data_IF_425179806941
#
_entry.id   IF_425179806941
#
_cell.length_a   1.000
_cell.length_b   1.000
_cell.length_c   1.000
_cell.angle_alpha   90.00
_cell.angle_beta   90.00
_cell.angle_gamma   90.00
#
_symmetry.space_group_name_H-M   'P 1'
#
loop_
_entity.id
_entity.type
_entity.pdbx_description
1 polymer ?
#
# COMPACT_ATOMS: atom_id res chain seq x y z
N UNK A 1 10.44 9.63 1.40
CA UNK A 1 10.44 8.38 2.23
C UNK A 1 10.98 7.33 1.37
N UNK A 2 11.78 6.29 1.40
CA UNK A 2 12.09 4.85 1.03
C UNK A 2 10.47 3.98 0.85
N UNK A 3 10.49 3.35 -0.39
CA UNK A 3 9.62 2.75 -0.64
C UNK A 3 9.28 1.87 0.65
N UNK A 4 7.56 1.50 1.09
CA UNK A 4 7.16 0.15 1.83
C UNK A 4 6.96 -1.15 0.82
N UNK A 5 6.98 -1.27 -0.21
CA UNK A 5 6.65 -2.03 -1.37
C UNK A 5 7.94 -2.33 -1.98
N UNK A 6 7.79 -3.59 -2.18
CA UNK A 6 8.78 -4.48 -3.20
C UNK A 6 8.42 -5.16 -4.77
N UNK A 7 8.95 -5.08 -5.58
CA UNK A 7 7.91 -5.29 -6.73
C UNK A 7 9.03 -6.58 -7.15
N UNK A 8 8.23 -7.50 -7.21
CA UNK A 8 8.37 -9.27 -7.78
C UNK A 8 8.18 -9.61 -8.85
N UNK A 9 8.90 -10.79 -9.39
CA UNK A 9 8.15 -11.25 -10.34
C UNK A 9 8.09 -12.76 -10.12
N UNK A 10 6.85 -13.43 -10.95
CA UNK A 10 6.80 -14.58 -10.94
C UNK A 10 7.33 -15.75 -11.45
N UNK A 11 8.14 -16.42 -11.01
CA UNK A 11 9.05 -17.18 -11.60
C UNK A 11 8.61 -18.88 -11.98
N UNK A 12 8.18 -19.60 -10.83
CA UNK A 12 8.01 -20.71 -10.83
C UNK A 12 6.56 -20.88 -9.74
N UNK A 13 5.89 -21.85 -9.70
CA UNK A 13 5.10 -22.57 -9.01
C UNK A 13 5.38 -24.33 -8.72
N UNK A 14 5.52 -24.39 -7.11
CA UNK A 14 5.23 -25.86 -6.97
C UNK A 14 4.44 -26.10 -6.19
N UNK A 15 4.38 -27.53 -5.85
CA UNK A 15 2.85 -27.89 -4.71
C UNK A 15 3.62 -27.08 -3.16
N UNK A 16 2.49 -26.31 -3.02
CA UNK A 16 3.01 -25.51 -1.48
C UNK A 16 3.63 -24.46 -1.89
N UNK A 17 4.45 -23.85 -2.70
CA UNK A 17 5.18 -22.74 -3.17
C UNK A 17 5.31 -21.94 -4.32
N UNK A 18 5.79 -20.68 -4.08
CA UNK A 18 6.13 -19.37 -5.70
C UNK A 18 7.48 -19.63 -5.57
N UNK A 19 7.89 -19.12 -6.44
CA UNK A 19 9.38 -18.72 -6.38
C UNK A 19 9.50 -17.31 -7.13
N UNK A 20 9.76 -16.49 -6.77
CA UNK A 20 9.84 -14.51 -7.10
C UNK A 20 11.15 -13.86 -7.40
N UNK A 21 11.43 -13.91 -8.44
CA UNK A 21 12.82 -13.27 -8.48
C UNK A 21 12.34 -11.55 -8.38
N UNK A 22 13.56 -11.00 -7.51
CA UNK A 22 13.35 -10.14 -6.64
C UNK A 22 14.87 -8.78 -7.13
N UNK A 23 14.49 -8.16 -7.64
CA UNK A 23 16.08 -7.46 -7.78
C UNK A 23 16.87 -7.14 -6.70
N UNK A 24 17.78 -7.56 -5.72
CA UNK A 24 18.37 -7.39 -4.53
C UNK A 24 19.40 -6.25 -4.50
N UNK A 25 19.81 -6.07 -5.40
CA UNK A 25 19.95 -3.67 -5.58
C UNK A 25 18.89 -3.00 -5.67
N UNK A 26 17.93 -3.28 -6.41
CA UNK A 26 16.77 -2.32 -5.85
C UNK A 26 16.30 -2.47 -4.60
N UNK A 27 15.64 -3.69 -4.19
CA UNK A 27 15.24 -4.23 -2.87
C UNK A 27 15.55 -5.08 -2.06
N UNK A 28 16.97 -4.59 -1.46
CA UNK A 28 18.01 -5.43 -0.39
C UNK A 28 17.13 -6.12 0.72
N UNK A 29 17.56 -7.26 0.83
CA UNK A 29 16.96 -8.26 2.17
C UNK A 29 18.23 -9.14 2.40
N UNK A 30 18.08 -9.80 3.25
CA UNK A 30 18.94 -11.22 3.38
C UNK A 30 17.96 -12.30 4.25
N UNK A 31 18.41 -13.60 4.44
CA UNK A 31 17.37 -14.78 4.80
C UNK A 31 17.96 -14.56 6.64
N UNK A 32 16.75 -14.48 7.69
CA UNK A 32 17.07 -15.02 8.86
C UNK A 32 16.26 -15.66 9.32
N UNK A 33 16.12 -17.12 9.99
CA UNK A 33 15.56 -18.10 10.41
C UNK A 33 14.48 -18.33 9.47
N UNK A 34 14.73 -18.53 8.46
CA UNK A 34 13.82 -18.74 7.77
C UNK A 34 13.03 -18.10 6.87
N UNK A 35 12.96 -16.96 6.85
CA UNK A 35 12.43 -15.34 6.28
C UNK A 35 12.83 -14.66 5.30
N UNK A 36 12.37 -14.10 4.59
CA UNK A 36 13.39 -12.89 4.12
C UNK A 36 12.58 -11.79 5.15
N UNK A 37 14.30 -10.58 4.88
CA UNK A 37 13.84 -9.47 5.83
C UNK A 37 14.56 -8.37 4.55
N UNK A 38 13.48 -7.99 4.13
CA UNK A 38 13.97 -6.61 3.30
C UNK A 38 14.28 -5.29 4.50
N UNK A 39 15.61 -4.71 4.06
CA UNK A 39 15.95 -3.83 4.55
C UNK A 39 16.30 -2.38 3.71
N UNK A 40 15.93 -1.27 4.30
CA UNK A 40 16.43 -0.24 4.16
C UNK A 40 16.79 0.76 4.51
N UNK A 41 17.22 2.18 4.57
CA UNK A 41 18.07 2.78 5.20
C UNK A 41 17.51 3.08 6.82
N UNK A 42 16.23 3.49 6.89
CA UNK A 42 15.56 3.72 7.81
C UNK A 42 14.17 2.51 8.75
N UNK A 43 14.65 1.38 7.80
CA UNK A 43 13.42 0.15 8.26
C UNK A 43 14.32 -0.84 7.89
N UNK A 44 13.54 -2.00 8.75
CA UNK A 44 14.01 -3.74 8.30
C UNK A 44 12.38 -4.58 8.30
N UNK A 45 12.19 -5.11 7.38
CA UNK A 45 10.63 -5.81 7.34
C UNK A 45 10.39 -6.83 6.49
N UNK A 46 9.76 -7.96 6.65
CA UNK A 46 8.80 -8.69 6.21
C UNK A 46 8.26 -8.40 5.32
N UNK A 47 7.33 -9.37 4.02
CA UNK A 47 6.02 -9.07 3.21
C UNK A 47 5.20 -9.05 4.12
N UNK A 48 4.27 -8.35 4.55
CA UNK A 48 3.30 -7.77 5.68
C UNK A 48 2.15 -8.27 4.88
N UNK A 49 1.87 -10.06 5.98
CA UNK A 49 0.61 -10.99 5.59
C UNK A 49 -0.31 -10.28 5.41
N UNK A 50 -0.80 -9.31 6.45
CA UNK A 50 -1.93 -8.68 7.14
C UNK A 50 -2.07 -7.67 5.82
N UNK A 51 -0.94 -7.48 5.22
CA UNK A 51 -0.88 -6.31 4.20
C UNK A 51 -2.07 -6.75 2.76
N UNK A 52 -2.04 -5.83 1.48
CA UNK A 52 -1.92 -6.37 0.64
C UNK A 52 -1.04 -6.55 -0.24
N UNK A 53 -1.35 -7.60 -1.42
CA UNK A 53 -0.45 -7.27 -2.37
C UNK A 53 -1.52 -7.11 -4.00
N UNK A 54 -0.42 -6.78 -4.81
CA UNK A 54 -1.59 -6.06 -5.93
C UNK A 54 -0.80 -6.86 -7.36
N UNK A 55 -1.49 -7.61 -8.31
CA UNK A 55 -0.43 -8.74 -9.83
C UNK A 55 -0.95 -7.43 -10.57
N UNK A 56 0.14 -7.52 -11.34
CA UNK A 56 0.21 -6.09 -12.51
C UNK A 56 1.07 -7.32 -13.64
N UNK A 57 -0.08 -6.38 -14.67
CA UNK A 57 0.74 -7.41 -16.26
C UNK A 57 1.74 -6.50 -16.38
N UNK A 58 2.87 -7.39 -16.64
CA UNK A 58 4.80 -6.84 -16.96
C UNK A 58 4.47 -6.29 -17.94
N UNK A 59 3.83 -5.80 -19.15
CA UNK A 59 3.40 -5.14 -20.39
C UNK A 59 2.93 -4.09 -20.31
N UNK A 60 1.63 -3.81 -19.82
CA UNK A 60 0.55 -2.74 -20.19
C UNK A 60 1.44 -2.23 -18.84
N UNK A 61 2.14 -2.57 -17.56
CA UNK A 61 1.94 -2.16 -16.26
C UNK A 61 0.26 -1.87 -15.26
N UNK A 62 -0.76 -2.01 -16.05
CA UNK A 62 -1.80 -2.14 -15.44
C UNK A 62 -2.09 -3.24 -14.41
N UNK A 63 -3.31 -2.77 -13.23
CA UNK A 63 -3.53 -4.06 -12.75
C UNK A 63 -4.29 -5.66 -13.37
N UNK A 64 -3.46 -6.32 -13.15
CA UNK A 64 -4.04 -7.32 -13.69
C UNK A 64 -5.41 -7.70 -13.39
N UNK A 65 -6.36 -7.85 -14.56
CA UNK A 65 -7.62 -8.49 -14.96
C UNK A 65 -8.02 -9.28 -14.22
N UNK A 66 -9.22 -9.09 -13.13
CA UNK A 66 -10.23 -10.69 -12.89
C UNK A 66 -9.06 -10.82 -11.32
N UNK A 67 -7.82 -10.00 -10.96
CA UNK A 67 -7.48 -10.70 -9.61
C UNK A 67 -8.13 -9.38 -8.83
N UNK A 68 -7.90 -10.39 -7.18
CA UNK A 68 -8.15 -9.59 -5.65
C UNK A 68 -6.99 -8.49 -5.29
N UNK A 69 -7.34 -8.11 -4.36
CA UNK A 69 -6.19 -8.03 -3.49
C UNK A 69 -5.88 -9.65 -2.18
N UNK A 70 -4.35 -9.44 -2.20
CA UNK A 70 -3.63 -10.74 -2.26
C UNK A 70 -4.01 -11.83 -3.27
N UNK A 71 -3.55 -11.83 -4.82
CA UNK A 71 -3.88 -12.75 -5.56
C UNK A 71 -3.59 -14.01 -5.59
N UNK A 72 -2.39 -14.59 -5.07
CA UNK A 72 -2.25 -15.50 -4.97
C UNK A 72 -2.93 -16.24 -3.68
N UNK A 73 -2.92 -16.11 -2.86
CA UNK A 73 -3.52 -16.92 -1.94
C UNK A 73 -4.49 -15.64 -0.53
N UNK A 74 -5.67 -16.39 0.11
CA UNK A 74 -6.23 -15.45 0.63
C UNK A 74 -5.29 -15.04 1.77
N UNK A 75 -5.04 -13.24 2.01
CA UNK A 75 -4.99 -12.87 3.19
C UNK A 75 -3.07 -12.72 2.67
N UNK A 76 -2.78 -13.29 1.80
CA UNK A 76 -1.08 -13.69 1.55
C UNK A 76 -0.71 -14.78 2.06
N UNK A 77 -1.50 -15.77 2.76
CA UNK A 77 -0.83 -17.33 3.29
C UNK A 77 0.58 -17.46 2.76
N UNK A 78 0.64 -17.46 1.40
CA UNK A 78 2.01 -17.65 0.92
C UNK A 78 2.92 -17.04 1.59
N UNK A 79 2.54 -16.01 1.72
CA UNK A 79 4.19 -15.69 2.76
C UNK A 79 4.18 -15.37 4.17
N UNK A 80 3.18 -16.23 4.97
CA UNK A 80 3.33 -16.44 6.34
C UNK A 80 4.27 -17.75 6.65
N UNK A 81 4.71 -18.42 5.51
CA UNK A 81 5.68 -19.44 5.67
C UNK A 81 6.89 -19.26 5.69
N UNK A 82 7.88 -19.99 6.02
CA UNK A 82 9.03 -19.99 5.57
C UNK A 82 9.42 -19.84 3.55
N UNK A 83 10.49 -18.99 3.54
CA UNK A 83 11.12 -18.30 2.76
C UNK A 83 12.50 -18.55 2.69
N UNK A 84 13.27 -18.63 1.66
CA UNK A 84 14.78 -18.63 1.07
C UNK A 84 15.16 -18.45 0.07
N UNK A 85 16.16 -18.11 0.08
CA UNK A 85 16.88 -17.78 -1.32
C UNK A 85 17.31 -19.04 -1.83
N UNK A 86 16.85 -18.84 -3.42
CA UNK A 86 17.08 -20.44 -4.11
C UNK A 86 17.85 -20.05 -4.97
N UNK A 87 17.99 -18.96 -5.32
CA UNK A 87 19.38 -18.70 -6.86
C UNK A 87 19.98 -17.12 -6.38
N UNK A 88 20.42 -16.03 -7.21
CA UNK A 88 20.47 -14.79 -7.16
C UNK A 88 19.53 -14.55 -7.61
N UNK A 89 18.78 -13.21 -6.63
CA UNK A 89 17.55 -12.69 -6.93
C UNK A 89 16.51 -13.51 -6.59
N UNK A 90 16.44 -14.68 -6.60
CA UNK A 90 15.18 -15.39 -6.61
C UNK A 90 15.08 -16.56 -5.23
N UNK A 91 13.47 -16.12 -4.57
CA UNK A 91 13.42 -16.32 -3.17
C UNK A 91 11.86 -17.39 -3.76
N UNK A 92 12.09 -18.24 -3.17
CA UNK A 92 11.13 -19.48 -2.97
C UNK A 92 10.34 -19.22 -1.29
N UNK A 93 8.93 -18.58 -1.49
CA UNK A 93 8.22 -18.76 -0.16
C UNK A 93 7.30 -19.86 -0.45
N UNK A 94 7.26 -20.62 0.69
CA UNK A 94 6.65 -22.10 0.94
C UNK A 94 5.24 -21.67 1.93
N UNK A 95 4.00 -21.92 1.04
CA UNK A 95 2.98 -21.87 1.61
C UNK A 95 1.69 -21.90 0.41
N UNK A 96 0.67 -21.87 0.83
CA UNK A 96 -0.77 -22.30 0.11
C UNK A 96 -0.77 -21.14 -1.04
N UNK A 97 -0.78 -21.20 -2.42
CA UNK A 97 -1.08 -20.55 -3.65
C UNK A 97 -2.25 -21.89 -3.88
N UNK A 98 -3.74 -20.64 -3.65
CA UNK A 98 -5.07 -21.26 -3.93
C UNK A 98 -5.15 -20.48 -5.96
N UNK A 99 -4.56 -19.77 -5.88
CA UNK A 99 -4.51 -18.75 -7.13
C UNK A 99 -3.71 -18.58 -7.84
N UNK A 100 -3.23 -19.61 -8.95
CA UNK A 100 -1.97 -19.62 -9.46
C UNK A 100 -2.01 -18.55 -10.63
N UNK A 101 -0.80 -17.69 -10.99
CA UNK A 101 -0.92 -16.53 -11.78
C UNK A 101 -0.21 -16.59 -12.99
N UNK A 102 -0.59 -16.26 -14.33
CA UNK A 102 0.75 -16.43 -15.13
C UNK A 102 2.20 -16.33 -14.79
N UNK A 103 2.84 -17.09 -15.16
CA UNK A 103 4.65 -16.68 -15.24
C UNK A 103 5.22 -15.33 -15.66
N UNK A 104 5.77 -14.13 -14.97
CA UNK A 104 5.78 -13.09 -15.43
C UNK A 104 5.48 -12.36 -14.99
N UNK A 105 3.94 -12.54 -14.17
CA UNK A 105 3.02 -11.24 -13.71
C UNK A 105 4.09 -10.83 -12.45
N UNK A 106 4.21 -9.76 -12.46
CA UNK A 106 4.46 -8.58 -11.50
C UNK A 106 3.76 -8.48 -10.33
N UNK A 107 4.52 -8.88 -9.15
CA UNK A 107 3.61 -8.45 -7.99
C UNK A 107 4.31 -7.43 -7.11
N UNK A 108 3.20 -6.02 -7.02
CA UNK A 108 3.71 -5.33 -5.52
C UNK A 108 3.17 -5.74 -4.25
N UNK A 109 4.15 -5.88 -3.77
CA UNK A 109 4.97 -6.72 -2.02
C UNK A 109 4.56 -5.58 -1.11
N UNK A 110 3.75 -5.64 -0.04
CA UNK A 110 3.51 -4.60 1.21
C UNK A 110 4.67 -5.05 2.00
N UNK A 111 5.56 -4.11 2.59
CA UNK A 111 6.04 -4.17 4.12
C UNK A 111 5.16 -3.80 5.13
N UNK A 112 4.12 -2.59 5.37
CA UNK A 112 3.08 -2.59 6.02
C UNK A 112 1.91 -1.65 5.04
N UNK A 113 1.13 -1.24 5.66
CA UNK A 113 0.08 -0.70 5.42
C UNK A 113 -0.71 0.33 6.65
N UNK A 114 -0.67 1.68 6.13
CA UNK A 114 -1.55 2.86 6.97
C UNK A 114 -0.21 2.97 8.69
N UNK A 115 1.29 2.78 8.06
CA UNK A 115 2.30 2.90 8.96
C UNK A 115 2.30 4.68 9.15
N UNK A 116 2.56 5.39 8.26
CA UNK A 116 2.07 6.90 8.30
C UNK A 116 1.43 8.09 7.04
N UNK A 117 1.02 8.31 6.88
CA UNK A 117 0.37 9.65 6.14
C UNK A 117 1.15 10.91 5.63
N UNK A 118 1.42 10.66 4.71
CA UNK A 118 2.47 11.84 4.36
C UNK A 118 2.01 13.01 4.41
N UNK A 119 0.53 13.80 4.81
CA UNK A 119 0.15 15.01 5.28
C UNK A 119 -0.87 14.19 6.38
N UNK A 120 -0.94 15.20 7.61
CA UNK A 120 -1.94 15.07 7.85
C UNK A 120 -2.68 16.46 8.99
N UNK A 121 -4.07 16.77 8.49
CA UNK A 121 -4.46 17.82 9.09
C UNK A 121 -5.65 16.98 10.15
N UNK A 122 -5.72 17.42 11.14
CA UNK A 122 -6.60 17.43 12.69
C UNK A 122 -7.03 18.16 13.76
N UNK A 123 -8.15 18.52 13.96
CA UNK A 123 -8.77 19.57 14.34
C UNK A 123 -8.08 21.10 13.67
N UNK A 124 -8.32 21.28 12.64
CA UNK A 124 -7.78 22.49 12.11
C UNK A 124 -8.74 22.91 11.57
N UNK A 125 -8.94 24.47 11.13
CA UNK A 125 -9.98 24.90 10.34
C UNK A 125 -9.15 25.80 9.16
N UNK A 126 -10.13 26.30 8.15
CA UNK A 126 -9.42 27.06 6.90
C UNK A 126 -7.45 26.74 6.25
N UNK A 127 -7.56 25.56 5.92
CA UNK A 127 -6.37 24.85 5.54
C UNK A 127 -6.32 24.57 3.86
N UNK A 128 -4.84 25.10 3.55
CA UNK A 128 -5.33 25.43 2.01
C UNK A 128 -3.53 24.59 2.02
N UNK A 129 -3.81 23.55 0.71
CA UNK A 129 -2.37 23.10 0.26
C UNK A 129 -2.84 23.31 -1.14
N UNK A 130 -1.54 23.59 -1.40
CA UNK A 130 -1.01 24.42 -2.90
C UNK A 130 0.30 23.62 -3.35
N UNK A 131 0.26 23.35 -4.84
CA UNK A 131 1.03 22.94 -5.86
C UNK A 131 2.33 21.62 -5.06
N UNK A 132 1.56 20.69 -4.46
CA UNK A 132 2.24 19.97 -3.64
C UNK A 132 1.91 18.09 -4.39
N UNK A 133 3.23 17.81 -5.26
CA UNK A 133 3.18 16.14 -5.22
C UNK A 133 3.54 15.46 -4.41
N UNK A 134 2.91 14.10 -4.51
CA UNK A 134 3.26 13.60 -3.32
C UNK A 134 3.06 12.04 -4.10
N UNK A 135 4.70 11.81 -4.09
CA UNK A 135 5.24 10.26 -4.66
C UNK A 135 5.49 9.44 -4.28
N UNK A 136 5.38 9.32 -2.70
CA UNK A 136 5.61 8.37 -1.52
C UNK A 136 4.48 8.48 0.00
N UNK A 137 3.36 7.93 -0.04
CA UNK A 137 3.18 7.25 1.62
C UNK A 137 3.25 5.56 1.93
N UNK A 138 3.82 5.53 3.13
CA UNK A 138 3.38 4.32 3.20
C UNK A 138 1.79 4.26 3.88
N UNK A 139 0.86 5.38 4.12
CA UNK A 139 0.05 5.34 4.20
C UNK A 139 -1.11 6.00 3.05
N UNK A 140 -1.30 6.54 3.31
CA UNK A 140 -2.52 7.73 2.83
C UNK A 140 -1.62 8.88 2.47
N UNK A 141 -2.16 9.85 0.94
CA UNK A 141 -1.86 11.20 0.62
C UNK A 141 -1.87 11.57 1.61
N UNK A 142 -3.48 12.36 1.44
CA UNK A 142 -3.60 13.95 2.38
C UNK A 142 -4.60 12.92 3.59
N UNK A 143 -4.59 12.76 4.56
CA UNK A 143 -5.67 12.66 5.96
C UNK A 143 -6.39 13.74 6.62
N UNK A 144 -7.17 14.03 6.30
CA UNK A 144 -8.21 14.80 7.52
C UNK A 144 -8.88 14.51 8.29
N UNK A 145 -8.82 14.89 9.70
CA UNK A 145 -9.88 14.37 10.91
C UNK A 145 -10.40 15.56 11.40
N UNK A 146 -11.51 15.54 11.64
CA UNK A 146 -12.13 16.60 12.49
C UNK A 146 -11.80 18.28 12.24
N UNK A 147 -11.64 18.46 11.04
CA UNK A 147 -11.30 19.88 10.82
C UNK A 147 -12.33 20.21 9.57
N UNK A 148 -12.09 21.42 9.22
CA UNK A 148 -12.73 22.30 8.63
C UNK A 148 -12.64 23.27 7.68
N UNK A 149 -13.16 23.73 6.79
CA UNK A 149 -13.08 24.45 5.23
C UNK A 149 -11.35 24.28 5.11
N UNK A 150 -10.85 22.63 4.38
CA UNK A 150 -9.99 22.13 3.16
C UNK A 150 -10.06 22.75 1.93
N UNK A 151 -8.82 23.43 1.05
CA UNK A 151 -8.59 23.29 0.54
C UNK A 151 -7.32 22.80 -0.19
N UNK A 152 -7.44 21.74 -1.23
CA UNK A 152 -6.00 21.17 -1.88
C UNK A 152 -6.30 22.01 -3.48
N UNK A 153 -5.27 22.50 -3.54
CA UNK A 153 -5.43 23.66 -5.24
C UNK A 153 -4.00 22.88 -5.91
N UNK A 154 -4.03 22.09 -6.24
CA UNK A 154 -2.56 21.11 -7.42
C UNK A 154 -2.25 20.70 -6.60
N UNK A 155 -2.85 20.32 -5.58
CA UNK A 155 -2.19 18.61 -5.04
C UNK A 155 -2.13 17.04 -5.81
N UNK A 156 -1.09 16.82 -6.00
CA UNK A 156 -1.50 15.22 -6.65
C UNK A 156 -0.70 14.39 -5.99
N UNK A 157 -1.05 13.44 -5.84
CA UNK A 157 -0.60 11.83 -5.76
C UNK A 157 -0.17 10.85 -7.00
N UNK A 158 1.02 11.41 -7.47
CA UNK A 158 1.61 10.89 -8.43
C UNK A 158 2.84 9.63 -8.45
N UNK A 159 2.77 8.80 -9.37
CA UNK A 159 3.80 7.75 -9.17
C UNK A 159 5.37 8.27 -9.68
N UNK A 160 6.12 7.83 -9.03
CA UNK A 160 7.38 8.19 -9.36
C UNK A 160 7.77 6.79 -10.61
N UNK A 161 7.49 7.11 -11.69
CA UNK A 161 7.75 6.45 -13.18
C UNK A 161 9.40 6.29 -13.15
N UNK A 162 10.24 7.67 -13.07
CA UNK A 162 11.64 7.77 -13.27
C UNK A 162 12.71 6.45 -12.14
N UNK A 163 11.72 6.19 -11.14
CA UNK A 163 11.73 4.80 -10.40
C UNK A 163 11.32 3.67 -10.64
N UNK A 164 10.72 3.44 -11.78
CA UNK A 164 9.85 2.50 -11.68
C UNK A 164 8.76 1.92 -10.81
N UNK A 165 8.23 2.92 -9.92
CA UNK A 165 7.26 2.53 -8.93
C UNK A 165 6.15 2.18 -9.62
N UNK A 166 5.65 1.50 -8.82
CA UNK A 166 3.88 1.23 -9.38
C UNK A 166 2.60 2.29 -8.34
N UNK A 167 3.21 2.60 -6.81
CA UNK A 167 2.62 3.16 -6.27
C UNK A 167 2.69 4.77 -5.62
N UNK A 168 1.69 5.81 -5.83
CA UNK A 168 2.46 7.19 -5.01
C UNK A 168 1.75 7.12 -3.55
N UNK A 169 1.03 6.44 -3.11
CA UNK A 169 0.47 5.81 -1.58
C UNK A 169 -0.09 4.73 -1.12
N UNK A 170 -0.14 3.86 -0.35
CA UNK A 170 -0.01 2.90 -0.17
C UNK A 170 -1.87 2.39 0.44
N UNK A 171 -2.40 3.69 0.60
CA UNK A 171 -3.99 3.68 1.29
C UNK A 171 -4.71 4.86 -0.19
N UNK A 172 -5.38 5.30 0.44
CA UNK A 172 -6.47 6.21 -0.36
C UNK A 172 -5.30 7.46 -0.44
N UNK A 173 -5.77 8.21 -1.73
CA UNK A 173 -4.89 9.42 -2.40
C UNK A 173 -5.16 10.79 -0.92
N UNK A 174 -6.53 10.78 -1.29
CA UNK A 174 -7.40 11.75 -0.28
C UNK A 174 -8.51 11.21 1.03
N UNK A 175 -8.14 11.38 1.96
CA UNK A 175 -9.31 10.83 2.84
C UNK A 175 -9.71 11.79 3.82
N UNK A 176 -10.96 12.02 4.30
CA UNK A 176 -11.64 13.39 5.49
C UNK A 176 -12.96 12.54 5.90
N UNK A 177 -12.34 12.18 7.09
CA UNK A 177 -12.86 11.93 8.67
C UNK A 177 -13.65 12.76 9.39
N UNK A 178 -14.77 12.85 9.80
CA UNK A 178 -15.57 13.68 10.34
C UNK A 178 -15.25 14.98 9.84
N UNK A 179 -14.95 15.46 8.97
CA UNK A 179 -14.70 16.70 8.19
C UNK A 179 -15.61 17.76 8.49
N UNK A 180 -16.16 19.02 8.10
CA UNK A 180 -17.13 19.87 7.84
C UNK A 180 -17.03 21.32 7.11
N UNK A 181 -17.51 21.98 6.66
CA UNK A 181 -17.37 22.88 5.87
C UNK A 181 -17.16 22.60 4.67
N UNK A 182 -16.47 23.51 3.76
CA UNK A 182 -16.38 23.16 2.29
C UNK A 182 -14.53 22.40 2.37
N UNK A 183 -14.91 21.11 1.73
CA UNK A 183 -13.39 20.42 1.64
C UNK A 183 -13.63 20.62 0.06
N UNK A 184 -12.81 21.36 -0.85
CA UNK A 184 -12.52 21.68 -2.21
C UNK A 184 -11.40 21.47 -3.26
N UNK A 185 -11.45 20.58 -3.88
CA UNK A 185 -10.32 19.72 -4.73
C UNK A 185 -9.92 20.50 -6.48
N UNK A 186 -9.30 21.45 -6.22
CA UNK A 186 -9.15 21.80 -7.65
C UNK A 186 -7.62 22.24 -8.01
N UNK A 187 -7.85 21.45 -9.32
CA UNK A 187 -6.44 20.85 -10.17
C UNK A 187 -6.23 19.57 -9.71
N UNK A 188 -6.62 19.16 -8.71
CA UNK A 188 -5.96 17.42 -8.22
C UNK A 188 -5.71 16.85 -9.28
N UNK A 189 -4.82 15.63 -8.84
CA UNK A 189 -4.66 14.44 -9.63
C UNK A 189 -4.32 13.34 -8.68
N UNK A 190 -4.62 12.12 -9.00
CA UNK A 190 -4.84 10.97 -8.11
C UNK A 190 -4.16 9.63 -9.15
N UNK A 191 -3.16 9.45 -8.65
CA UNK A 191 -2.25 7.98 -9.61
C UNK A 191 -1.65 7.14 -8.85
N UNK A 192 -1.99 5.99 -9.25
CA UNK A 192 -1.06 4.88 -8.33
C UNK A 192 -1.47 4.88 -6.63
N UNK A 193 -2.52 5.23 -6.22
CA UNK A 193 -2.76 4.75 -4.77
C UNK A 193 -3.28 3.83 -4.74
N UNK A 194 -3.09 2.65 -3.50
CA UNK A 194 -3.75 1.42 -3.33
C UNK A 194 -4.91 1.27 -2.80
N UNK A 195 -6.18 2.38 -2.67
CA UNK A 195 -6.79 2.28 -2.59
C UNK A 195 -8.06 3.77 -2.82
N UNK A 196 -8.96 3.74 -2.06
CA UNK A 196 -9.47 5.19 -2.93
C UNK A 196 -9.07 6.61 -3.39
N UNK A 197 -9.42 7.51 -4.69
CA UNK A 197 -8.84 8.45 -4.93
C UNK A 197 -9.08 9.34 -3.81
N UNK A 198 -10.37 9.65 -3.61
CA UNK A 198 -11.01 10.64 -2.61
C UNK A 198 -12.02 9.22 -2.13
N UNK A 199 -12.10 9.43 -0.52
CA UNK A 199 -12.81 8.98 0.41
C UNK A 199 -13.49 10.22 1.44
N UNK A 200 -13.98 10.49 1.83
CA UNK A 200 -15.27 11.29 2.64
C UNK A 200 -16.45 10.67 3.42
N UNK A 201 -15.91 10.62 4.62
CA UNK A 201 -17.20 9.84 5.65
C UNK A 201 -17.05 9.96 7.23
N UNK A 202 -18.74 10.12 7.94
CA UNK A 202 -17.93 10.24 8.96
C UNK A 202 -17.92 9.22 9.85
N UNK A 203 -17.66 8.78 11.24
CA UNK A 203 -17.68 7.89 12.31
C UNK A 203 -18.93 7.81 12.74
N UNK A 204 -19.64 6.49 12.98
CA UNK A 204 -21.16 5.94 12.96
C UNK A 204 -20.91 5.50 14.58
N UNK A 205 -21.46 5.40 15.65
CA UNK A 205 -21.47 4.82 16.77
C UNK A 205 -22.57 4.27 16.84
N UNK A 206 -23.25 2.83 16.76
CA UNK A 206 -24.69 2.48 17.68
C UNK A 206 -24.71 2.61 19.40
N UNK A 207 -25.34 3.65 19.96
CA UNK A 207 -25.76 3.58 20.84
C UNK A 207 -26.35 2.23 21.19
N UNK A 208 -25.74 1.39 22.65
CA UNK A 208 -26.23 0.06 22.83
C UNK A 208 -27.09 0.23 24.41
N UNK A 209 -26.29 1.07 25.02
CA UNK A 209 -27.45 1.23 26.53
C UNK A 209 -26.65 2.92 26.62
N UNK A 210 -27.80 3.25 26.98
CA UNK A 210 -27.68 4.87 27.83
C UNK A 210 -27.59 4.60 29.35
N UNK A 211 -26.60 5.93 30.04
CA UNK A 211 -26.39 5.97 31.36
C UNK A 211 -27.25 7.36 31.67
N UNK A 212 -27.86 7.09 32.85
CA UNK A 212 -28.42 9.01 33.26
C UNK A 212 -27.76 9.66 34.13
N UNK A 213 -26.25 9.44 34.50
CA UNK A 213 -25.50 9.41 34.67
C UNK A 213 -25.08 10.92 33.56
N UNK A 214 -25.41 12.01 33.93
CA UNK A 214 -24.51 13.04 33.28
C UNK A 214 -23.55 13.89 34.67
N UNK A 215 -22.33 13.28 34.78
CA UNK A 215 -21.40 14.39 35.32
C UNK A 215 -20.74 15.38 34.39
#
# INVERSE_FOLDING_TARGET
GTPQITRAWIVAFGAGQVDLAIDRKRYPYHSEKGRIRFTEETWEREIDPESYSTAYDPQSGAVLYGTRDCPLSDRNAVFRGEAREIAPDTVRFFGTVDRPLPIGTELALYHGRYLSNAMTVVNCRNVCFEKIDLRHSPGMGVYGLRSENILLKAVCTVVNRSEKRRFSCAADAFHFTNCRGLIELDGCNCNGQGDDALNIHGIYARIVAGSNDRK
#
